data_IF_595990621203
#
_entry.id   IF_595990621203
#
_cell.length_a   1.000
_cell.length_b   1.000
_cell.length_c   1.000
_cell.angle_alpha   90.00
_cell.angle_beta   90.00
_cell.angle_gamma   90.00
#
_symmetry.space_group_name_H-M   'P 1'
#
loop_
_entity.id
_entity.type
_entity.pdbx_description
1 polymer ?
#
# COMPACT_ATOMS: atom_id res chain seq x y z
N UNK A 1 -27.79 6.85 -5.43
CA UNK A 1 -27.28 6.09 -4.37
C UNK A 1 -26.16 5.88 -3.98
N UNK A 2 -25.02 6.43 -3.68
CA UNK A 2 -23.75 6.23 -3.38
C UNK A 2 -23.23 4.88 -2.75
N UNK A 3 -23.10 3.40 -3.15
CA UNK A 3 -22.61 2.65 -2.70
C UNK A 3 -21.40 2.88 -1.61
N UNK A 4 -21.49 3.09 -0.37
CA UNK A 4 -20.29 3.25 0.23
C UNK A 4 -19.78 1.35 0.40
N UNK A 5 -18.84 0.85 -0.62
CA UNK A 5 -18.32 0.13 -0.32
C UNK A 5 -17.24 -0.10 1.17
N UNK A 6 -17.82 -0.62 1.88
CA UNK A 6 -17.07 -0.70 3.05
C UNK A 6 -16.81 -1.90 3.29
N UNK A 7 -15.27 -1.88 2.07
CA UNK A 7 -14.29 -3.17 2.89
C UNK A 7 -13.71 -2.69 3.99
N UNK A 8 -14.41 -3.82 4.92
CA UNK A 8 -14.16 -3.83 6.76
C UNK A 8 -12.97 -4.40 6.83
N UNK A 9 -12.12 -4.51 5.48
CA UNK A 9 -10.41 -4.88 5.70
C UNK A 9 -10.04 -3.76 6.52
N UNK A 10 -9.58 -3.86 7.54
CA UNK A 10 -8.97 -2.45 8.61
C UNK A 10 -7.67 -2.80 7.69
N UNK A 11 -7.19 -1.60 6.63
CA UNK A 11 -6.02 -1.74 5.87
C UNK A 11 -5.33 -1.17 6.81
N UNK A 12 -3.85 -0.92 6.99
CA UNK A 12 -2.93 -0.31 7.66
C UNK A 12 -2.81 1.15 7.17
N UNK A 13 -3.62 1.24 6.23
CA UNK A 13 -3.49 2.85 5.41
C UNK A 13 -5.03 2.94 4.61
N UNK A 14 -5.77 4.28 4.92
CA UNK A 14 -7.04 4.29 4.11
C UNK A 14 -6.59 4.33 2.38
N UNK A 15 -7.31 3.96 1.51
CA UNK A 15 -7.49 4.07 0.41
C UNK A 15 -7.82 5.36 0.10
N UNK A 16 -7.49 5.99 -1.16
CA UNK A 16 -8.06 7.44 -1.26
C UNK A 16 -9.40 7.76 -1.91
N UNK A 17 -10.35 8.45 -1.46
CA UNK A 17 -11.30 8.82 -1.64
C UNK A 17 -12.13 8.54 -3.70
N UNK A 18 -11.06 8.87 -3.80
CA UNK A 18 -11.25 9.23 -5.80
C UNK A 18 -10.65 8.54 -6.29
N UNK A 19 -10.59 6.84 -6.23
CA UNK A 19 -9.89 6.14 -6.61
C UNK A 19 -11.00 4.80 -6.77
N UNK A 20 -10.42 4.46 -7.95
CA UNK A 20 -11.64 3.22 -8.84
C UNK A 20 -11.54 1.69 -8.03
N UNK A 21 -12.58 1.35 -8.19
CA UNK A 21 -12.29 -0.33 -7.30
C UNK A 21 -11.30 -0.86 -7.97
N UNK A 22 -10.77 -1.00 -8.80
CA UNK A 22 -9.23 -1.75 -9.26
C UNK A 22 -8.35 -1.52 -8.31
N UNK A 23 -8.09 0.09 -8.40
CA UNK A 23 -7.07 0.47 -8.04
C UNK A 23 -7.14 0.34 -6.20
N UNK A 24 -7.68 0.43 -5.59
CA UNK A 24 -7.94 -0.02 -4.02
C UNK A 24 -8.17 -1.26 -4.08
N UNK A 25 -8.71 -2.38 -4.84
CA UNK A 25 -8.13 -3.80 -5.12
C UNK A 25 -6.61 -4.08 -4.83
N UNK A 26 -5.69 -3.59 -6.05
CA UNK A 26 -4.23 -3.44 -5.96
C UNK A 26 -3.29 -2.49 -4.83
N UNK A 27 -4.07 -1.85 -3.78
CA UNK A 27 -4.09 -1.12 -2.63
C UNK A 27 -4.08 -2.32 -1.21
N UNK A 28 -5.12 -2.72 -1.19
CA UNK A 28 -5.78 -3.93 -0.41
C UNK A 28 -4.58 -4.90 -0.08
N UNK A 29 -4.34 -5.55 -1.50
CA UNK A 29 -3.53 -6.64 -1.47
C UNK A 29 -2.04 -6.53 -1.04
N UNK A 30 -1.35 -5.09 -1.79
CA UNK A 30 -0.25 -4.76 -1.15
C UNK A 30 -0.19 -4.56 0.10
N UNK A 31 -1.31 -3.82 0.81
CA UNK A 31 -1.42 -4.02 2.39
C UNK A 31 -0.85 -5.06 2.88
N UNK A 32 -2.12 -6.02 2.58
CA UNK A 32 -2.02 -7.52 2.71
C UNK A 32 -0.96 -8.09 3.18
N UNK A 33 0.27 -7.74 1.62
CA UNK A 33 1.52 -8.51 1.24
C UNK A 33 2.29 -8.05 2.70
N UNK A 34 2.38 -6.52 2.91
CA UNK A 34 3.22 -6.05 3.60
C UNK A 34 2.84 -6.40 5.24
N UNK A 35 2.03 -6.59 5.58
CA UNK A 35 1.52 -7.10 6.94
C UNK A 35 1.52 -8.48 6.92
N UNK A 36 1.80 -9.23 5.97
CA UNK A 36 2.95 -10.76 5.81
C UNK A 36 4.00 -11.05 6.09
N UNK A 37 4.57 -9.90 5.95
CA UNK A 37 6.41 -9.77 5.51
C UNK A 37 6.78 -9.42 4.26
N UNK A 38 5.60 -9.46 3.77
CA UNK A 38 6.23 -9.95 1.92
C UNK A 38 7.17 -8.85 1.63
N UNK A 39 7.73 -8.90 0.80
CA UNK A 39 8.62 -7.79 -0.11
C UNK A 39 8.47 -6.65 -0.22
N UNK A 40 9.08 -5.66 -0.15
CA UNK A 40 8.67 -4.46 -0.54
C UNK A 40 8.64 -4.28 -2.14
N UNK A 41 9.53 -5.37 -2.96
CA UNK A 41 10.01 -4.73 -4.34
C UNK A 41 9.20 -5.70 -5.19
N UNK A 42 8.65 -6.33 -4.23
CA UNK A 42 7.32 -7.74 -5.12
C UNK A 42 6.72 -6.96 -6.68
N UNK A 43 7.19 -7.68 -7.55
CA UNK A 43 6.59 -7.50 -8.58
C UNK A 43 5.45 -7.80 -9.06
N UNK A 44 4.35 -6.72 -10.04
CA UNK A 44 3.02 -7.43 -9.78
C UNK A 44 2.59 -8.17 -10.97
N UNK A 45 1.65 -9.14 -11.09
CA UNK A 45 1.26 -9.91 -12.06
C UNK A 45 1.47 -9.18 -13.26
N UNK A 46 1.70 -9.85 -14.45
CA UNK A 46 1.20 -8.98 -15.90
C UNK A 46 0.40 -9.24 -16.32
N UNK A 47 -0.59 -9.88 -15.57
CA UNK A 47 -2.08 -10.26 -15.96
C UNK A 47 -2.72 -9.23 -14.96
N UNK A 48 -2.62 -8.39 -14.20
CA UNK A 48 -3.19 -7.33 -13.52
C UNK A 48 -3.63 -6.25 -14.61
N UNK A 49 -4.73 -5.84 -13.97
CA UNK A 49 -5.08 -3.96 -14.89
C UNK A 49 -4.39 -3.13 -14.47
N UNK A 50 -3.76 -2.21 -15.35
CA UNK A 50 -3.19 -1.19 -15.21
C UNK A 50 -3.22 0.04 -13.84
N UNK A 51 -4.78 -0.12 -13.16
CA UNK A 51 -5.14 0.71 -11.96
C UNK A 51 -5.02 -0.29 -10.81
N UNK A 52 -5.36 -1.30 -10.86
CA UNK A 52 -4.74 -2.51 -9.85
C UNK A 52 -3.15 -2.49 -9.55
N UNK A 53 -1.92 -2.59 -10.81
CA UNK A 53 -0.67 -2.69 -10.76
C UNK A 53 -0.24 -1.07 -9.76
N UNK A 54 -1.17 0.26 -10.24
CA UNK A 54 -1.03 1.56 -9.93
C UNK A 54 -1.05 1.45 -8.46
N UNK A 55 -1.95 0.48 -8.01
CA UNK A 55 -2.47 0.65 -6.61
C UNK A 55 -1.89 -0.07 -5.43
N UNK A 56 -1.11 -0.72 -6.27
CA UNK A 56 -0.12 -1.93 -5.81
C UNK A 56 1.18 -1.06 -5.24
N UNK A 57 1.67 -0.88 -6.22
CA UNK A 57 2.90 0.13 -6.47
C UNK A 57 2.78 1.14 -5.55
N UNK A 58 2.11 2.03 -5.37
CA UNK A 58 1.75 2.96 -4.42
C UNK A 58 1.67 2.82 -3.18
N UNK A 59 1.09 1.85 -2.72
CA UNK A 59 1.05 1.15 -1.31
C UNK A 59 2.65 0.89 -0.96
N UNK A 60 3.36 -0.06 -1.67
CA UNK A 60 4.54 -0.20 -1.67
C UNK A 60 5.70 0.33 -1.46
N UNK A 61 5.17 1.59 -2.60
CA UNK A 61 6.28 2.61 -2.51
C UNK A 61 6.42 3.53 -0.87
N UNK A 62 4.85 4.09 -0.82
CA UNK A 62 4.48 4.65 0.43
C UNK A 62 4.57 4.01 1.79
N UNK A 63 5.30 2.35 1.62
CA UNK A 63 5.44 1.48 2.95
C UNK A 63 7.12 2.00 2.57
N UNK A 64 7.82 1.68 1.26
CA UNK A 64 9.01 1.77 1.50
C UNK A 64 9.73 3.56 1.83
N UNK A 65 9.20 4.62 1.85
CA UNK A 65 9.33 5.21 2.09
C UNK A 65 8.92 5.65 3.64
N UNK A 66 8.05 4.79 4.55
CA UNK A 66 7.47 5.06 6.08
C UNK A 66 9.28 4.42 6.57
N UNK A 67 9.30 3.45 5.95
CA UNK A 67 10.42 2.47 6.35
C UNK A 67 11.81 2.97 6.40
N UNK A 68 12.06 3.84 5.18
CA UNK A 68 13.22 4.79 5.09
C UNK A 68 13.27 6.24 6.08
N UNK A 69 11.92 6.73 5.79
CA UNK A 69 11.86 7.77 7.07
C UNK A 69 12.48 6.99 8.58
N UNK A 70 11.83 5.71 8.88
CA UNK A 70 12.24 5.49 10.07
C UNK A 70 13.76 4.99 10.45
N UNK A 71 14.55 4.82 9.70
CA UNK A 71 16.32 4.49 9.67
C UNK A 71 16.50 5.92 9.92
N UNK A 72 15.85 7.25 9.29
CA UNK A 72 16.40 8.38 9.20
C UNK A 72 16.15 8.98 10.90
N UNK A 73 15.60 8.44 11.79
CA UNK A 73 15.12 9.10 13.21
C UNK A 73 15.61 8.41 14.02
N UNK A 74 16.43 7.77 13.99
CA UNK A 74 17.19 6.84 15.04
C UNK A 74 18.54 7.18 15.00
N UNK A 75 19.14 8.12 14.46
CA UNK A 75 20.33 8.42 14.13
C UNK A 75 20.52 9.74 15.10
N UNK A 76 20.45 10.01 16.11
CA UNK A 76 19.93 11.17 17.16
C UNK A 76 20.90 11.02 18.19
N UNK A 77 22.31 11.17 18.83
CA UNK A 77 22.09 10.80 20.33
C UNK A 77 23.24 9.90 20.59
N UNK A 78 24.29 9.41 20.22
CA UNK A 78 25.45 9.05 21.09
C UNK A 78 26.17 10.72 20.98
N UNK A 79 26.81 10.43 22.43
CA UNK A 79 27.39 11.78 22.85
C UNK A 79 28.60 12.21 23.21
#
# INVERSE_FOLDING_TARGET
MTLTVTSSRKLTRPVPDDCSDRYASGWAYADWHISKGGDLNADAPADWHEEMVNGFWDRLTAERNANSNSEKGQNNGHQ
#
